data_IF_525843701566
#
_entry.id   IF_525843701566
#
_cell.length_a   1.000
_cell.length_b   1.000
_cell.length_c   1.000
_cell.angle_alpha   90.00
_cell.angle_beta   90.00
_cell.angle_gamma   90.00
#
_symmetry.space_group_name_H-M   'P 1'
#
loop_
_entity.id
_entity.type
_entity.pdbx_description
1 polymer ?
#
# COMPACT_ATOMS: atom_id res chain seq x y z
N UNK A 1 -3.03 5.27 11.00
CA UNK A 1 -3.52 4.97 11.94
C UNK A 1 -5.20 5.85 11.78
N UNK A 2 -4.92 6.70 11.33
CA UNK A 2 -6.74 7.71 11.19
C UNK A 2 -7.66 6.75 11.25
N UNK A 3 -7.43 5.76 9.74
CA UNK A 3 -8.89 5.06 8.71
C UNK A 3 -8.69 3.85 9.89
N UNK A 4 -8.25 3.20 10.12
CA UNK A 4 -8.50 1.99 11.25
C UNK A 4 -9.22 2.56 12.32
N UNK A 5 -8.83 3.59 13.31
CA UNK A 5 -10.26 4.28 13.96
C UNK A 5 -11.09 4.80 13.55
N UNK A 6 -11.29 5.14 12.43
CA UNK A 6 -12.51 5.49 11.65
C UNK A 6 -13.16 4.22 11.33
N UNK A 7 -12.91 3.34 10.92
CA UNK A 7 -13.47 2.16 10.93
C UNK A 7 -13.98 1.38 12.29
N UNK A 8 -12.94 1.39 13.54
CA UNK A 8 -13.69 0.85 14.71
C UNK A 8 -14.74 1.56 15.27
N UNK A 9 -14.50 2.51 15.25
CA UNK A 9 -15.49 3.66 15.61
C UNK A 9 -16.71 3.87 14.72
N UNK A 10 -16.75 3.50 13.30
CA UNK A 10 -18.06 3.72 12.25
C UNK A 10 -18.80 1.91 12.43
N UNK A 11 -17.68 1.50 13.39
CA UNK A 11 -18.14 -0.21 13.57
C UNK A 11 -18.73 -0.34 14.46
N UNK A 12 -18.56 0.24 15.32
CA UNK A 12 -19.17 0.81 16.76
C UNK A 12 -20.34 0.70 16.86
N UNK A 13 -20.73 2.66 16.19
CA UNK A 13 -21.71 3.20 16.04
C UNK A 13 -23.12 2.61 15.18
N UNK A 14 -22.78 2.09 14.12
CA UNK A 14 -23.11 1.48 12.97
C UNK A 14 -23.23 0.10 12.02
N UNK A 15 -22.32 -0.74 12.74
CA UNK A 15 -21.42 -1.73 12.13
C UNK A 15 -21.43 -1.57 10.71
N UNK A 16 -21.45 -2.45 10.06
CA UNK A 16 -20.94 -1.58 8.95
C UNK A 16 -21.25 -0.79 7.88
N UNK A 17 -22.13 -0.60 7.82
CA UNK A 17 -22.95 1.28 7.44
C UNK A 17 -22.25 2.13 8.12
N UNK A 18 -22.04 2.11 9.09
CA UNK A 18 -21.52 3.25 10.06
C UNK A 18 -20.18 3.46 9.70
N UNK A 19 -19.22 1.97 9.63
CA UNK A 19 -17.27 1.89 9.15
C UNK A 19 -17.11 2.81 7.72
N UNK A 20 -18.14 2.08 7.13
CA UNK A 20 -18.16 2.63 5.29
C UNK A 20 -18.11 3.94 5.40
N UNK A 21 -18.93 5.16 6.01
CA UNK A 21 -19.79 6.63 6.15
C UNK A 21 -18.13 7.13 6.71
N UNK A 22 -17.85 6.32 7.84
CA UNK A 22 -16.54 6.86 8.40
C UNK A 22 -15.11 6.95 8.22
N UNK A 23 -15.04 5.49 7.17
CA UNK A 23 -13.21 6.03 6.18
C UNK A 23 -13.87 6.57 5.04
N UNK A 24 -14.97 6.71 4.06
CA UNK A 24 -15.82 8.16 3.33
C UNK A 24 -15.25 9.19 4.15
N UNK A 25 -15.98 9.54 5.29
CA UNK A 25 -15.66 11.05 5.75
C UNK A 25 -14.11 11.44 6.21
N UNK A 26 -13.33 10.11 6.13
CA UNK A 26 -11.64 10.49 6.44
C UNK A 26 -10.72 10.44 5.33
N UNK A 27 -11.68 9.92 4.23
CA UNK A 27 -10.61 9.79 2.97
C UNK A 27 -10.91 11.20 2.36
N UNK A 28 -12.15 11.66 2.53
CA UNK A 28 -12.87 12.50 1.34
C UNK A 28 -12.01 13.69 1.64
N UNK A 29 -11.56 14.36 2.25
CA UNK A 29 -10.89 15.52 2.58
C UNK A 29 -9.63 16.08 2.17
N UNK A 30 -8.61 14.40 1.95
CA UNK A 30 -7.69 14.06 1.77
C UNK A 30 -7.80 14.14 0.13
N UNK A 31 -8.93 13.31 -0.54
CA UNK A 31 -9.42 13.32 -2.50
C UNK A 31 -9.88 14.60 -2.69
N UNK A 32 -10.24 15.47 -2.09
CA UNK A 32 -10.29 16.83 -1.72
C UNK A 32 -9.33 17.66 -2.82
N UNK A 33 -8.41 17.67 -1.80
CA UNK A 33 -7.33 18.35 -1.51
C UNK A 33 -5.91 18.11 -2.89
N UNK A 34 -6.09 16.80 -3.01
CA UNK A 34 -5.58 16.36 -4.20
C UNK A 34 -5.80 16.44 -5.35
N UNK A 35 -6.90 16.32 -5.73
CA UNK A 35 -7.96 17.18 -6.90
C UNK A 35 -7.96 18.32 -7.20
N UNK A 36 -7.94 18.69 -5.98
CA UNK A 36 -7.89 20.65 -6.28
C UNK A 36 -6.27 21.08 -6.59
N UNK A 37 -4.98 20.34 -6.19
CA UNK A 37 -3.79 20.44 -6.65
C UNK A 37 -3.43 19.64 -8.04
N UNK A 38 -4.31 18.43 -8.55
CA UNK A 38 -4.22 18.18 -9.69
C UNK A 38 -4.89 18.91 -10.74
N UNK A 39 -6.02 19.68 -10.52
CA UNK A 39 -6.62 20.76 -11.88
C UNK A 39 -6.03 21.70 -11.80
N UNK A 40 -4.95 22.48 -10.66
CA UNK A 40 -4.25 23.42 -11.14
C UNK A 40 -2.81 23.05 -11.60
N UNK A 41 -2.27 21.82 -11.13
CA UNK A 41 -1.26 21.66 -11.59
C UNK A 41 -1.34 20.95 -13.42
N UNK A 42 -2.27 20.83 -14.13
CA UNK A 42 -2.52 20.66 -14.95
C UNK A 42 -2.26 22.34 -16.16
N UNK A 43 -3.00 23.28 -15.15
CA UNK A 43 -2.83 24.29 -16.22
C UNK A 43 -1.27 25.03 -15.86
N UNK A 44 -0.32 24.33 -14.73
CA UNK A 44 1.26 24.92 -15.00
C UNK A 44 1.96 23.51 -16.11
N UNK A 45 1.88 22.68 -16.21
CA UNK A 45 2.34 21.58 -16.98
C UNK A 45 3.25 21.90 -18.11
N UNK A 46 2.71 23.07 -18.75
CA UNK A 46 3.62 23.89 -20.07
C UNK A 46 4.88 24.48 -19.67
N UNK A 47 4.91 24.59 -18.80
CA UNK A 47 6.44 25.60 -18.18
C UNK A 47 7.37 24.48 -17.34
N UNK A 48 8.83 24.39 -18.48
CA UNK A 48 10.21 23.60 -18.26
C UNK A 48 10.73 23.24 -17.14
N UNK A 49 10.19 24.29 -15.78
CA UNK A 49 10.45 24.54 -14.58
C UNK A 49 9.91 23.32 -13.93
N UNK A 50 8.35 23.00 -14.66
CA UNK A 50 7.83 22.20 -13.59
C UNK A 50 8.48 21.12 -13.92
N UNK A 51 8.57 20.13 -15.00
CA UNK A 51 9.42 19.13 -15.43
C UNK A 51 10.86 18.82 -14.56
N UNK A 52 11.20 19.85 -14.87
CA UNK A 52 12.73 19.53 -13.56
C UNK A 52 12.10 19.32 -11.93
N UNK A 53 11.54 20.36 -11.72
CA UNK A 53 11.06 19.84 -10.29
C UNK A 53 10.16 18.05 -10.13
N UNK A 54 9.08 17.73 -11.06
CA UNK A 54 9.35 16.28 -11.30
C UNK A 54 10.20 15.24 -10.85
N UNK A 55 11.14 15.91 -12.07
CA UNK A 55 12.41 14.75 -11.97
C UNK A 55 13.18 14.71 -10.44
N UNK A 56 13.32 15.26 -9.90
CA UNK A 56 13.20 15.71 -8.44
C UNK A 56 12.29 14.86 -7.06
N UNK A 57 11.14 14.96 -7.48
CA UNK A 57 9.72 14.89 -7.14
C UNK A 57 10.37 13.10 -6.89
N UNK A 58 10.26 12.38 -8.00
CA UNK A 58 10.15 11.44 -8.35
C UNK A 58 11.43 10.62 -7.17
N UNK A 59 12.59 10.81 -6.89
CA UNK A 59 12.96 9.68 -5.88
C UNK A 59 12.36 10.16 -4.63
N UNK A 60 11.93 11.60 -4.16
CA UNK A 60 11.12 12.09 -3.13
C UNK A 60 9.69 10.91 -2.68
N UNK A 61 8.97 10.21 -3.79
CA UNK A 61 8.49 9.66 -3.51
C UNK A 61 8.45 8.13 -3.41
N UNK A 62 9.32 7.72 -4.00
CA UNK A 62 9.80 6.51 -3.84
C UNK A 62 10.23 6.04 -2.46
N UNK A 63 11.33 7.08 -1.95
CA UNK A 63 12.04 7.68 -0.29
C UNK A 63 9.98 7.27 0.65
N UNK A 64 9.53 7.93 0.37
CA UNK A 64 8.34 8.48 0.98
C UNK A 64 7.54 6.87 1.25
N UNK A 65 7.25 6.09 -0.36
CA UNK A 65 6.85 5.11 0.08
C UNK A 65 7.77 4.04 0.92
N UNK A 66 9.35 4.09 0.37
CA UNK A 66 9.94 2.61 0.75
C UNK A 66 10.02 3.09 2.71
N UNK A 67 10.11 4.18 3.24
CA UNK A 67 10.16 4.41 4.58
C UNK A 67 8.78 3.32 5.28
N UNK A 68 7.43 3.28 5.04
CA UNK A 68 6.41 2.55 5.65
C UNK A 68 6.24 1.02 5.10
N UNK A 69 7.27 0.75 3.61
CA UNK A 69 7.76 -0.40 3.32
C UNK A 69 8.84 -1.31 4.23
N UNK A 70 9.54 -0.40 4.57
CA UNK A 70 11.03 -1.19 5.50
C UNK A 70 10.49 -1.08 6.97
N UNK A 71 9.36 -0.23 7.22
CA UNK A 71 8.56 -0.55 8.64
C UNK A 71 7.99 -1.83 8.95
N UNK A 72 6.89 -1.97 7.83
CA UNK A 72 6.48 -2.95 7.39
C UNK A 72 7.49 -4.76 6.94
N UNK A 73 8.57 -4.56 6.52
CA UNK A 73 9.48 -5.64 6.61
C UNK A 73 9.92 -5.78 7.61
N UNK A 74 10.07 -5.06 8.51
CA UNK A 74 10.87 -5.23 10.26
C UNK A 74 9.93 -5.45 10.92
N UNK A 75 8.74 -5.21 10.96
CA UNK A 75 7.13 -5.94 11.92
C UNK A 75 7.06 -7.64 11.28
N UNK A 76 7.35 -7.69 10.22
CA UNK A 76 6.76 -8.97 9.42
C UNK A 76 8.02 -9.66 10.30
N UNK A 77 9.31 -9.11 10.86
CA UNK A 77 9.97 -10.44 11.58
C UNK A 77 10.45 -10.86 10.12
N UNK A 78 10.16 -10.38 8.89
CA UNK A 78 11.49 -11.16 8.05
C UNK A 78 12.90 -11.95 8.38
N UNK A 79 13.20 -13.43 8.96
CA UNK A 79 13.87 -14.11 8.97
C UNK A 79 14.54 -14.20 7.62
N UNK A 80 16.32 -14.82 7.79
CA UNK A 80 16.94 -15.34 7.31
C UNK A 80 16.42 -16.57 5.78
N UNK A 81 15.56 -17.19 5.85
CA UNK A 81 14.32 -18.30 5.47
C UNK A 81 13.84 -17.59 5.31
N UNK A 82 13.06 -16.61 5.48
CA UNK A 82 11.96 -15.95 4.70
C UNK A 82 11.95 -14.48 3.99
N UNK A 83 13.22 -14.24 3.58
CA UNK A 83 13.67 -13.05 2.80
C UNK A 83 13.33 -13.22 1.32
N UNK A 84 13.42 -15.23 0.98
CA UNK A 84 13.27 -15.38 -0.35
C UNK A 84 11.80 -15.15 -0.56
N UNK A 85 10.94 -14.96 -0.13
CA UNK A 85 9.26 -14.79 -0.16
C UNK A 85 9.32 -13.67 -0.90
N UNK A 86 10.19 -12.25 -0.53
CA UNK A 86 9.49 -10.73 -0.87
C UNK A 86 10.61 -10.89 -1.99
N UNK A 87 11.43 -11.57 -2.12
CA UNK A 87 12.94 -11.35 -3.29
C UNK A 87 12.09 -11.96 -4.65
N UNK A 88 11.55 -13.39 -4.27
CA UNK A 88 11.04 -13.73 -5.22
C UNK A 88 9.79 -13.22 -6.08
N UNK A 89 9.15 -12.60 -4.95
CA UNK A 89 7.62 -11.76 -5.74
C UNK A 89 8.09 -11.02 -6.41
N UNK A 90 9.15 -9.99 -5.95
CA UNK A 90 9.96 -8.80 -6.75
C UNK A 90 10.64 -9.19 -8.07
N UNK A 91 11.19 -10.68 -8.01
CA UNK A 91 11.81 -10.72 -9.43
C UNK A 91 10.70 -11.48 -10.04
N UNK A 92 10.20 -11.65 -9.79
CA UNK A 92 8.51 -12.44 -10.78
C UNK A 92 7.75 -11.21 -11.41
N UNK A 93 7.38 -10.26 -10.19
CA UNK A 93 6.53 -8.61 -11.13
C UNK A 93 8.16 -7.97 -12.11
N UNK A 94 9.01 -8.58 -11.65
CA UNK A 94 9.89 -7.54 -12.46
C UNK A 94 10.25 -8.23 -13.93
N UNK A 95 10.14 -9.78 -13.92
CA UNK A 95 10.62 -10.75 -15.23
C UNK A 95 9.32 -10.99 -15.48
N UNK A 96 8.10 -11.13 -15.04
CA UNK A 96 6.68 -11.34 -15.94
C UNK A 96 5.88 -10.58 -16.27
N UNK A 97 5.90 -9.05 -15.55
CA UNK A 97 4.79 -7.87 -15.55
C UNK A 97 3.91 -8.62 -15.15
N UNK A 98 3.42 -9.67 -14.20
CA UNK A 98 2.29 -10.53 -13.66
C UNK A 98 1.94 -9.42 -12.40
N UNK A 99 0.56 -8.87 -12.55
CA UNK A 99 -0.01 -7.71 -11.97
C UNK A 99 -0.04 -8.22 -10.43
N UNK A 100 0.54 -7.37 -9.82
CA UNK A 100 0.86 -7.74 -8.02
C UNK A 100 -0.45 -7.97 -7.48
N UNK A 101 -1.84 -8.27 -8.14
CA UNK A 101 -2.76 -8.70 -7.67
C UNK A 101 -2.75 -10.12 -7.80
N UNK A 102 -1.95 -10.56 -8.37
CA UNK A 102 -2.21 -12.78 -8.72
C UNK A 102 -0.98 -12.60 -8.11
N UNK A 103 0.01 -12.21 -7.45
CA UNK A 103 1.22 -12.20 -6.70
C UNK A 103 0.75 -12.81 -5.34
N UNK A 104 -0.61 -11.85 -4.37
CA UNK A 104 -0.79 -11.52 -3.10
C UNK A 104 -1.71 -12.78 -3.43
N UNK A 105 -2.36 -13.54 -4.54
CA UNK A 105 -3.06 -14.19 -4.69
C UNK A 105 -2.86 -15.56 -3.88
N UNK A 106 -1.82 -16.08 -4.71
CA UNK A 106 -0.88 -17.15 -4.76
C UNK A 106 -0.18 -16.95 -3.65
N UNK A 107 0.46 -16.07 -2.96
CA UNK A 107 1.16 -15.88 -1.77
C UNK A 107 0.19 -16.31 -0.63
N UNK A 108 -1.14 -15.52 -0.44
CA UNK A 108 -2.19 -15.74 0.43
C UNK A 108 -2.49 -17.22 0.47
N UNK A 109 -2.50 -17.89 -0.57
CA UNK A 109 -3.29 -19.44 -0.69
C UNK A 109 -1.98 -20.84 -0.28
N UNK A 110 -0.83 -20.11 -1.16
CA UNK A 110 0.46 -20.85 -0.36
C UNK A 110 0.80 -20.65 1.19
N UNK A 111 0.37 -19.36 1.35
CA UNK A 111 0.97 -19.22 3.11
C UNK A 111 -0.51 -20.13 3.50
N UNK A 112 -1.35 -19.95 3.55
CA UNK A 112 -2.66 -20.56 4.28
C UNK A 112 -2.41 -22.14 4.27
N UNK A 113 -1.61 -23.05 2.88
CA UNK A 113 -1.38 -24.18 3.06
C UNK A 113 -0.39 -24.51 3.35
N UNK A 114 1.05 -23.62 3.65
CA UNK A 114 1.89 -24.08 4.48
C UNK A 114 1.59 -24.09 5.65
N UNK A 115 0.86 -23.13 6.35
CA UNK A 115 0.68 -22.37 8.04
C UNK A 115 0.03 -23.51 8.63
N UNK A 116 -0.97 -24.38 7.49
CA UNK A 116 -1.78 -25.79 7.75
C UNK A 116 -0.23 -27.12 7.60
N UNK A 117 0.61 -27.01 7.03
CA UNK A 117 1.81 -27.97 7.16
C UNK A 117 2.49 -27.52 8.51
N UNK A 118 2.66 -26.23 8.67
CA UNK A 118 3.84 -26.70 9.79
C UNK A 118 3.02 -26.35 10.95
N UNK A 119 1.69 -26.26 11.42
CA UNK A 119 0.95 -26.06 12.83
C UNK A 119 0.64 -27.69 13.05
N UNK A 120 0.94 -28.49 12.33
CA UNK A 120 0.89 -29.76 12.97
C UNK A 120 2.02 -30.37 13.67
N UNK A 121 3.30 -29.74 13.67
CA UNK A 121 4.60 -30.32 15.02
C UNK A 121 4.56 -29.13 15.86
N UNK A 122 3.61 -28.66 16.32
CA UNK A 122 3.92 -27.88 17.30
C UNK A 122 2.67 -28.28 18.29
#
# INVERSE_FOLDING_TARGET
>A
MAINIAIFIGYRLRKVKGSLFATLGVVMPSFVIILTIAMFFHSFKENPVVEKIFKGIRPGVVALIAAPTFNMAKMARINRYTIWIPVVSALLIWLLDVSPIWIIVVAGTGGFLWGKYVKKSI
#
